data_IF_909776190935
#
_entry.id   IF_909776190935
#
_cell.length_a   1.000
_cell.length_b   1.000
_cell.length_c   1.000
_cell.angle_alpha   90.00
_cell.angle_beta   90.00
_cell.angle_gamma   90.00
#
_symmetry.space_group_name_H-M   'P 1'
#
loop_
_entity.id
_entity.type
_entity.pdbx_description
1 polymer ?
#
# COMPACT_ATOMS: atom_id res chain seq x y z
N UNK A 1 44.86 -18.51 -25.43
CA UNK A 1 45.67 -18.24 -25.06
C UNK A 1 46.19 -16.68 -25.88
N UNK A 2 46.92 -17.05 -27.16
CA UNK A 2 47.26 -15.53 -27.72
C UNK A 2 45.97 -14.44 -28.16
N UNK A 3 45.16 -14.84 -27.91
CA UNK A 3 43.54 -13.85 -28.77
C UNK A 3 43.53 -13.07 -27.66
N UNK A 4 43.44 -13.51 -26.54
CA UNK A 4 43.37 -12.85 -25.52
C UNK A 4 44.36 -11.81 -24.92
N UNK A 5 45.33 -12.18 -24.67
CA UNK A 5 46.90 -10.83 -24.77
C UNK A 5 46.50 -10.51 -25.94
N UNK A 6 46.51 -10.26 -27.25
CA UNK A 6 46.06 -9.78 -28.11
C UNK A 6 45.02 -8.86 -27.99
N UNK A 7 43.68 -8.96 -27.65
CA UNK A 7 42.81 -8.34 -27.48
C UNK A 7 42.97 -6.73 -25.80
N UNK A 8 44.13 -7.28 -24.85
CA UNK A 8 44.35 -6.41 -23.91
C UNK A 8 45.31 -5.63 -24.45
N UNK A 9 46.43 -6.13 -25.26
CA UNK A 9 47.30 -4.65 -26.16
C UNK A 9 46.84 -4.11 -26.98
N UNK A 10 45.72 -4.07 -27.56
CA UNK A 10 44.89 -3.34 -27.92
C UNK A 10 44.25 -2.56 -27.51
N UNK A 11 43.05 -3.06 -26.77
CA UNK A 11 43.44 -2.01 -25.63
C UNK A 11 43.83 -0.57 -25.24
N UNK A 12 45.17 -1.17 -24.59
CA UNK A 12 46.25 -0.32 -24.18
C UNK A 12 47.08 0.84 -25.34
N UNK A 13 46.43 -0.37 -26.73
CA UNK A 13 47.18 0.85 -28.02
C UNK A 13 46.46 2.00 -28.17
N UNK A 14 44.66 1.33 -27.78
CA UNK A 14 43.66 2.93 -28.67
C UNK A 14 43.18 3.11 -27.59
N UNK A 15 44.09 3.82 -26.65
CA UNK A 15 43.13 4.45 -25.09
C UNK A 15 41.53 4.86 -25.45
N UNK A 16 41.85 6.33 -26.08
CA UNK A 16 40.91 7.54 -26.46
C UNK A 16 39.69 6.89 -26.46
N UNK A 17 39.76 6.02 -27.79
CA UNK A 17 38.57 5.30 -28.38
C UNK A 17 37.98 4.19 -27.31
N UNK A 18 38.84 3.36 -26.88
CA UNK A 18 38.57 2.18 -25.62
C UNK A 18 37.59 3.05 -24.28
N UNK A 19 38.09 3.97 -24.04
CA UNK A 19 37.85 4.85 -22.99
C UNK A 19 36.26 5.27 -22.93
N UNK A 20 36.19 5.72 -24.52
CA UNK A 20 34.70 6.83 -24.78
C UNK A 20 33.65 5.28 -24.75
N UNK A 21 33.91 4.63 -26.03
CA UNK A 21 33.03 3.13 -25.70
C UNK A 21 32.90 2.70 -23.97
N UNK A 22 34.21 2.67 -23.17
CA UNK A 22 34.04 2.49 -21.78
C UNK A 22 33.08 3.04 -21.22
N UNK A 23 33.35 4.71 -21.15
CA UNK A 23 32.58 5.36 -20.19
C UNK A 23 31.16 5.42 -20.94
N UNK A 24 30.78 5.30 -21.99
CA UNK A 24 29.05 4.63 -22.18
C UNK A 24 28.70 3.49 -21.34
N UNK A 25 29.50 2.36 -22.11
CA UNK A 25 29.33 1.55 -20.88
C UNK A 25 28.75 1.27 -19.86
N UNK A 26 29.79 2.19 -18.56
CA UNK A 26 30.58 2.59 -17.63
C UNK A 26 29.45 3.18 -17.29
N UNK A 27 28.85 4.58 -17.94
CA UNK A 27 27.59 5.07 -17.91
C UNK A 27 25.61 3.99 -17.69
N UNK A 28 25.74 3.66 -18.84
CA UNK A 28 24.76 2.34 -19.00
C UNK A 28 24.72 1.57 -18.01
N UNK A 29 25.58 0.74 -17.61
CA UNK A 29 26.06 -0.10 -16.29
C UNK A 29 25.27 0.59 -15.03
N UNK A 30 25.80 1.55 -14.17
CA UNK A 30 25.38 2.23 -13.39
C UNK A 30 24.18 2.77 -13.10
N UNK A 31 23.37 3.42 -14.02
CA UNK A 31 22.18 3.46 -14.36
C UNK A 31 21.21 2.13 -14.43
N UNK A 32 21.38 1.38 -14.70
CA UNK A 32 20.87 -0.50 -14.84
C UNK A 32 21.05 -0.68 -13.66
N UNK A 33 22.48 -0.54 -13.06
CA UNK A 33 22.46 -0.73 -11.41
C UNK A 33 21.21 -0.11 -10.57
N UNK A 34 21.23 1.10 -10.86
CA UNK A 34 20.38 2.09 -10.19
C UNK A 34 18.84 1.81 -10.31
N UNK A 35 18.72 1.44 -11.40
CA UNK A 35 17.06 1.10 -11.85
C UNK A 35 16.86 -0.27 -11.37
N UNK A 36 17.83 -1.41 -11.09
CA UNK A 36 17.41 -2.58 -10.89
C UNK A 36 17.80 -2.71 -9.53
N UNK A 37 18.49 -1.86 -8.83
CA UNK A 37 17.88 -2.36 -7.25
C UNK A 37 16.68 -1.60 -6.66
N UNK A 38 16.25 -0.26 -7.80
CA UNK A 38 15.31 0.34 -6.91
C UNK A 38 14.24 -0.43 -7.39
N UNK A 39 13.53 -1.22 -8.37
CA UNK A 39 12.99 -2.21 -8.69
C UNK A 39 13.00 -3.44 -7.95
N UNK A 40 13.99 -3.74 -7.57
CA UNK A 40 13.96 -4.92 -6.82
C UNK A 40 13.51 -4.58 -5.34
N UNK A 41 14.26 -3.74 -4.35
CA UNK A 41 13.24 -3.30 -3.32
C UNK A 41 11.91 -2.97 -3.40
N UNK A 42 12.24 -1.76 -4.25
CA UNK A 42 10.17 -1.56 -4.31
C UNK A 42 9.38 -2.97 -4.67
N UNK A 43 9.83 -3.67 -5.59
CA UNK A 43 8.68 -4.47 -5.89
C UNK A 43 8.96 -5.76 -4.12
N UNK A 44 9.64 -5.96 -3.69
CA UNK A 44 9.61 -6.52 -1.99
C UNK A 44 9.20 -5.84 -1.39
N UNK A 45 9.06 -4.31 -1.33
CA UNK A 45 8.34 -4.03 -0.15
C UNK A 45 6.36 -3.82 -0.76
N UNK A 46 6.58 -3.35 -1.99
CA UNK A 46 4.67 -3.73 -2.72
C UNK A 46 4.27 -4.82 -2.27
N UNK A 47 5.06 -5.82 -2.69
CA UNK A 47 4.53 -7.45 -2.28
C UNK A 47 4.44 -7.95 -0.33
N UNK A 48 5.33 -7.05 0.61
CA UNK A 48 5.03 -6.94 1.86
C UNK A 48 3.98 -6.19 1.97
N UNK A 49 3.70 -5.20 1.95
CA UNK A 49 2.26 -4.36 1.46
C UNK A 49 1.41 -4.41 1.20
N UNK A 50 1.15 -4.81 -0.24
CA UNK A 50 0.51 -5.81 -0.53
C UNK A 50 -0.47 -6.77 0.46
N UNK A 51 0.73 -7.89 0.80
CA UNK A 51 0.16 -9.25 1.65
C UNK A 51 -0.25 -8.47 2.80
N UNK A 52 0.18 -7.50 3.30
CA UNK A 52 -0.84 -6.63 4.56
C UNK A 52 -1.80 -6.06 4.68
N UNK A 53 -1.94 -5.28 4.01
CA UNK A 53 -3.21 -4.63 3.53
C UNK A 53 -3.71 -4.92 2.34
N UNK A 54 -4.23 -5.39 1.54
CA UNK A 54 -4.51 -6.34 0.71
C UNK A 54 -5.47 -7.50 0.94
N UNK A 55 -5.01 -7.67 1.72
CA UNK A 55 -5.46 -9.49 2.90
C UNK A 55 -6.50 -8.84 3.66
N UNK A 56 -6.54 -7.74 3.77
CA UNK A 56 -7.81 -7.14 4.97
C UNK A 56 -9.12 -6.46 4.57
N UNK A 57 -10.16 -7.18 4.36
CA UNK A 57 -11.09 -6.85 3.40
C UNK A 57 -12.06 -6.31 4.31
N UNK A 58 -12.76 -5.41 3.94
CA UNK A 58 -13.98 -4.44 4.56
C UNK A 58 -15.11 -4.41 3.51
N UNK A 59 -16.65 -4.83 4.20
CA UNK A 59 -18.09 -4.61 3.64
C UNK A 59 -18.20 -3.02 3.83
N UNK A 60 -17.92 -2.14 2.91
CA UNK A 60 -18.73 -0.53 2.75
C UNK A 60 -19.82 -0.54 2.02
N UNK A 61 -20.78 0.48 2.62
CA UNK A 61 -22.09 0.59 1.56
C UNK A 61 -21.38 1.66 0.62
N UNK A 62 -22.14 1.22 -0.69
CA UNK A 62 -21.71 1.94 -1.74
C UNK A 62 -22.95 2.92 -1.96
N UNK A 63 -22.25 4.21 -1.59
CA UNK A 63 -22.94 5.32 -1.48
C UNK A 63 -23.86 5.79 -3.06
N UNK A 64 -23.02 5.22 -4.19
CA UNK A 64 -23.53 5.77 -5.70
C UNK A 64 -24.90 4.84 -5.80
N UNK A 65 -24.75 3.41 -5.52
CA UNK A 65 -25.62 2.48 -5.98
C UNK A 65 -26.68 2.60 -4.92
N UNK A 66 -26.57 3.16 -3.77
CA UNK A 66 -27.59 3.08 -2.76
C UNK A 66 -28.51 4.37 -3.45
N UNK A 67 -27.68 5.60 -3.75
CA UNK A 67 -28.75 6.29 -4.31
C UNK A 67 -29.39 6.49 -5.42
N UNK A 68 -28.45 5.29 -6.55
CA UNK A 68 -29.05 5.02 -7.81
C UNK A 68 -30.94 4.06 -7.21
N UNK A 69 -30.43 3.51 -6.39
CA UNK A 69 -31.77 2.50 -5.69
C UNK A 69 -32.50 3.37 -5.33
N UNK A 70 -32.33 4.45 -4.30
CA UNK A 70 -33.07 5.20 -3.57
C UNK A 70 -34.02 6.46 -4.32
N UNK A 71 -33.40 6.41 -6.06
CA UNK A 71 -34.03 7.21 -7.07
C UNK A 71 -34.76 6.43 -7.05
N UNK A 72 -34.76 5.52 -7.60
CA UNK A 72 -35.83 4.63 -8.12
C UNK A 72 -36.66 4.33 -8.24
N UNK A 73 -36.53 3.87 -6.33
CA UNK A 73 -37.80 3.93 -5.56
C UNK A 73 -38.56 4.83 -5.11
N UNK A 74 -38.52 6.14 -5.21
CA UNK A 74 -38.74 7.49 -5.19
C UNK A 74 -40.01 7.58 -5.78
N UNK A 75 -41.35 7.52 -4.99
CA UNK A 75 -42.54 7.76 -5.76
C UNK A 75 -43.17 9.48 -5.59
N UNK A 76 -42.23 10.08 -4.74
CA UNK A 76 -42.75 11.74 -4.59
C UNK A 76 -42.07 12.80 -4.84
N UNK A 77 -41.22 12.29 -5.25
CA UNK A 77 -39.27 13.29 -5.49
C UNK A 77 -38.78 13.69 -4.49
N UNK A 78 -39.07 12.41 -3.12
CA UNK A 78 -38.42 12.98 -1.75
C UNK A 78 -37.63 11.83 -2.02
N UNK A 79 -36.14 11.83 -1.94
CA UNK A 79 -35.38 10.89 -2.21
C UNK A 79 -34.76 10.37 -0.70
N UNK A 80 -35.29 8.98 -0.37
CA UNK A 80 -34.87 9.05 1.01
C UNK A 80 -33.24 7.99 0.97
N UNK A 81 -32.23 8.22 1.35
CA UNK A 81 -31.30 7.48 1.38
C UNK A 81 -31.10 6.56 2.81
N UNK A 82 -31.34 5.06 2.65
CA UNK A 82 -31.50 4.34 3.99
C UNK A 82 -30.43 3.31 3.56
N UNK A 83 -29.39 3.68 4.30
CA UNK A 83 -27.95 2.40 3.83
C UNK A 83 -28.73 1.09 4.41
N UNK A 84 -28.78 0.17 3.93
CA UNK A 84 -29.25 -1.37 4.40
C UNK A 84 -28.40 -1.60 5.62
N UNK A 85 -28.38 -2.10 6.96
CA UNK A 85 -27.76 -2.81 7.96
C UNK A 85 -27.60 -4.16 7.66
N UNK A 86 -26.25 -5.14 7.73
CA UNK A 86 -26.17 -6.30 7.64
C UNK A 86 -26.47 -7.16 9.03
N UNK A 87 -27.14 -8.17 8.99
CA UNK A 87 -27.19 -8.45 10.29
C UNK A 87 -26.36 -9.17 11.13
N UNK A 88 -26.28 -9.62 12.30
CA UNK A 88 -25.07 -10.05 12.51
C UNK A 88 -24.70 -11.68 12.14
N UNK A 89 -25.48 -12.45 12.27
CA UNK A 89 -25.72 -13.71 11.34
C UNK A 89 -24.80 -13.62 10.32
N UNK A 90 -25.04 -12.51 9.13
CA UNK A 90 -24.26 -12.52 7.68
C UNK A 90 -22.89 -12.53 7.72
N UNK A 91 -22.93 -11.35 8.63
CA UNK A 91 -21.19 -11.30 8.96
C UNK A 91 -20.53 -12.59 9.53
N UNK A 92 -20.77 -13.09 10.19
CA UNK A 92 -20.46 -14.75 10.55
C UNK A 92 -20.58 -15.78 9.64
N UNK A 93 -21.58 -15.47 8.86
CA UNK A 93 -21.78 -16.66 7.59
C UNK A 93 -20.89 -16.41 6.43
N UNK A 94 -20.70 -14.86 6.42
CA UNK A 94 -19.39 -14.50 5.60
C UNK A 94 -17.90 -15.22 5.81
N UNK A 95 -17.72 -14.90 7.38
CA UNK A 95 -16.47 -15.35 7.74
C UNK A 95 -16.21 -17.08 7.86
N UNK A 96 -17.24 -17.49 7.75
CA UNK A 96 -16.71 -19.00 7.24
C UNK A 96 -17.00 -19.65 5.65
N UNK A 97 -15.84 -18.68 5.47
CA UNK A 97 -15.09 -18.82 3.69
C UNK A 97 -14.02 -19.44 3.87
N UNK A 98 -13.96 -20.35 2.97
CA UNK A 98 -12.44 -21.22 2.95
C UNK A 98 -11.43 -20.25 1.81
N UNK A 99 -11.72 -18.92 1.94
CA UNK A 99 -10.52 -18.23 1.10
C UNK A 99 -10.18 -17.21 2.46
N UNK A 100 -10.17 -17.10 3.53
CA UNK A 100 -10.26 -16.65 5.00
C UNK A 100 -9.28 -17.25 5.47
N UNK A 101 -7.96 -16.24 5.98
CA UNK A 101 -7.11 -16.47 7.35
C UNK A 101 -7.88 -16.75 8.29
N UNK A 102 -8.74 -15.76 8.57
CA UNK A 102 -9.43 -14.88 9.93
C UNK A 102 -10.31 -14.18 9.86
N UNK A 103 -11.32 -13.92 10.70
CA UNK A 103 -11.79 -12.45 11.07
C UNK A 103 -12.29 -12.33 12.15
N UNK A 104 -12.67 -10.73 12.22
CA UNK A 104 -12.42 -10.23 13.08
C UNK A 104 -13.66 -9.33 13.44
N UNK A 105 -14.77 -9.58 14.36
CA UNK A 105 -15.59 -9.14 14.19
C UNK A 105 -15.65 -7.89 15.71
N UNK A 106 -16.43 -6.62 15.56
CA UNK A 106 -16.35 -5.28 15.87
C UNK A 106 -17.91 -4.89 16.35
N UNK A 107 -18.31 -4.18 17.41
CA UNK A 107 -19.72 -3.99 17.31
C UNK A 107 -19.23 -2.56 18.50
N UNK A 108 -20.17 -1.45 18.32
CA UNK A 108 -20.29 -0.15 18.71
C UNK A 108 -21.75 0.21 18.80
N UNK A 109 -22.31 0.81 20.42
CA UNK A 109 -23.01 1.31 20.73
C UNK A 109 -23.09 3.17 21.71
N UNK A 110 -23.20 4.01 21.30
CA UNK A 110 -23.96 4.93 22.40
C UNK A 110 -24.58 4.48 23.46
N UNK A 111 -23.71 5.08 24.61
CA UNK A 111 -24.54 4.73 25.95
C UNK A 111 -24.39 6.07 26.60
N UNK A 112 -24.89 5.74 27.75
CA UNK A 112 -25.38 6.72 28.89
C UNK A 112 -25.29 6.02 30.13
N UNK A 113 -24.92 6.67 31.44
CA UNK A 113 -24.84 6.01 32.82
C UNK A 113 -25.47 7.27 33.52
N UNK A 114 -26.15 6.61 34.88
CA UNK A 114 -26.41 7.75 35.71
C UNK A 114 -25.58 7.73 37.02
N UNK A 115 -24.42 6.43 36.76
CA UNK A 115 -24.34 6.00 38.09
C UNK A 115 -22.49 6.31 38.11
N UNK A 116 -21.82 6.95 35.88
CA UNK A 116 -20.74 7.54 35.93
C UNK A 116 -20.92 8.24 35.05
N UNK A 117 -19.97 9.58 35.55
CA UNK A 117 -19.60 11.48 34.83
C UNK A 117 -18.83 10.52 34.17
N UNK A 118 -19.30 11.03 32.67
CA UNK A 118 -17.99 11.38 31.35
C UNK A 118 -16.94 12.24 31.74
N UNK A 119 -15.80 11.93 31.27
CA UNK A 119 -14.29 12.98 31.13
C UNK A 119 -15.18 14.10 30.04
N UNK A 120 -14.71 15.20 30.15
CA UNK A 120 -15.64 16.79 29.55
C UNK A 120 -17.02 16.21 28.92
N UNK A 121 -17.85 16.01 30.58
CA UNK A 121 -19.16 15.76 30.40
C UNK A 121 -19.90 17.48 30.41
N UNK A 122 -19.21 18.44 30.33
CA UNK A 122 -19.31 19.58 30.50
C UNK A 122 -19.51 19.67 28.68
N UNK A 123 -18.31 19.84 27.90
CA UNK A 123 -18.65 19.80 26.55
C UNK A 123 -19.98 19.14 26.00
N UNK A 124 -20.73 18.82 26.42
CA UNK A 124 -22.16 17.38 25.99
C UNK A 124 -21.77 16.15 25.17
N UNK A 125 -22.95 15.71 25.48
CA UNK A 125 -22.85 14.55 24.51
C UNK A 125 -23.06 14.92 23.21
N UNK A 126 -22.32 12.86 21.96
CA UNK A 126 -22.74 13.06 20.87
C UNK A 126 -24.21 12.38 20.58
N UNK A 127 -24.61 13.01 19.62
CA UNK A 127 -25.86 12.04 19.16
C UNK A 127 -25.15 10.75 18.40
N UNK A 128 -25.26 9.58 18.66
CA UNK A 128 -24.48 8.37 18.47
C UNK A 128 -24.99 7.82 16.89
N UNK A 129 -25.74 9.26 16.29
CA UNK A 129 -26.37 8.72 15.07
C UNK A 129 -26.25 10.38 14.67
N UNK A 130 -25.30 11.23 13.66
CA UNK A 130 -25.65 11.78 12.75
C UNK A 130 -26.01 11.44 11.68
N UNK A 131 -26.90 10.55 11.09
CA UNK A 131 -28.21 10.22 10.12
C UNK A 131 -28.86 11.75 10.13
N UNK A 132 -28.67 12.56 9.05
CA UNK A 132 -29.26 13.66 9.01
C UNK A 132 -30.44 13.56 9.25
N UNK A 133 -31.37 14.63 9.09
CA UNK A 133 -32.78 14.58 9.72
C UNK A 133 -33.56 13.91 8.50
N UNK A 134 -34.28 12.77 8.92
CA UNK A 134 -35.39 12.77 7.79
C UNK A 134 -36.43 13.33 8.14
N UNK A 135 -37.29 13.82 7.34
CA UNK A 135 -38.56 14.02 7.26
C UNK A 135 -39.37 13.01 7.69
N UNK A 136 -39.34 13.27 9.66
CA UNK A 136 -40.34 12.35 10.43
C UNK A 136 -39.66 12.13 11.80
N UNK A 137 -38.90 13.27 12.38
CA UNK A 137 -38.48 13.76 13.85
C UNK A 137 -39.43 14.83 14.32
N UNK A 138 -39.74 14.26 14.42
CA UNK A 138 -41.00 14.73 15.36
C UNK A 138 -40.31 16.02 16.61
N UNK A 139 -40.65 17.17 16.87
CA UNK A 139 -39.77 18.00 17.83
C UNK A 139 -40.13 17.98 19.29
N UNK A 140 -41.26 16.69 19.42
CA UNK A 140 -41.40 16.68 20.42
C UNK A 140 -40.46 15.86 21.52
N UNK A 141 -39.47 14.89 20.86
CA UNK A 141 -38.76 13.86 21.69
C UNK A 141 -37.33 14.05 20.73
N UNK A 142 -36.40 15.18 21.20
CA UNK A 142 -34.95 15.08 20.69
C UNK A 142 -34.54 13.79 21.09
N UNK A 143 -33.05 13.19 20.28
CA UNK A 143 -32.36 11.94 20.37
C UNK A 143 -31.69 11.80 21.81
N UNK A 144 -31.16 11.15 22.15
CA UNK A 144 -30.79 10.65 23.54
C UNK A 144 -29.51 11.40 22.82
N UNK A 145 -28.74 12.31 23.88
CA UNK A 145 -27.10 12.23 23.63
C UNK A 145 -26.45 11.34 24.48
N UNK A 146 -25.74 10.55 24.11
CA UNK A 146 -24.90 10.03 24.37
C UNK A 146 -24.09 10.63 24.84
N UNK A 147 -23.17 10.30 26.39
CA UNK A 147 -21.82 10.53 27.06
C UNK A 147 -20.70 9.63 26.71
N UNK A 148 -20.97 8.54 26.34
CA UNK A 148 -19.73 6.80 26.40
C UNK A 148 -20.22 6.58 25.44
N UNK A 149 -19.32 5.79 24.87
CA UNK A 149 -19.13 4.71 24.20
C UNK A 149 -18.89 3.49 24.40
N UNK A 150 -19.91 2.27 24.39
CA UNK A 150 -19.32 0.77 24.13
C UNK A 150 -18.94 0.52 22.99
N UNK A 151 -17.37 -0.54 22.84
CA UNK A 151 -16.42 -1.16 22.10
C UNK A 151 -16.61 -2.63 22.22
N UNK A 152 -17.31 -3.35 21.37
CA UNK A 152 -17.05 -4.60 21.87
C UNK A 152 -16.14 -5.37 20.91
N UNK A 153 -14.94 -6.07 21.30
CA UNK A 153 -14.01 -6.21 20.89
C UNK A 153 -13.02 -5.61 19.81
N UNK A 154 -12.76 -3.90 20.72
CA UNK A 154 -11.99 -3.23 19.75
C UNK A 154 -10.88 -3.26 20.54
N UNK A 155 -10.04 -4.54 19.97
CA UNK A 155 -8.17 -4.46 20.61
C UNK A 155 -7.44 -4.26 20.15
N UNK A 156 -7.29 -3.43 18.42
CA UNK A 156 -6.50 -2.89 17.71
C UNK A 156 -5.19 -2.23 17.97
N UNK A 157 -6.34 -1.54 19.11
CA UNK A 157 -5.13 -0.21 19.67
C UNK A 157 -3.88 -0.77 20.55
N UNK A 158 -4.35 -1.84 21.39
CA UNK A 158 -3.22 -2.55 22.20
C UNK A 158 -2.48 -3.58 20.96
N UNK A 159 -2.97 -3.87 20.25
CA UNK A 159 -1.99 -4.66 19.32
C UNK A 159 -1.00 -3.72 18.77
N UNK A 160 -1.38 -2.58 18.05
CA UNK A 160 -0.28 -1.70 17.99
C UNK A 160 0.31 -0.68 19.30
N UNK A 161 0.15 -1.05 20.35
CA UNK A 161 0.89 -0.35 21.46
C UNK A 161 0.53 0.90 21.83
N UNK A 162 -0.99 1.58 21.11
CA UNK A 162 -0.91 2.63 21.41
C UNK A 162 -2.13 3.17 22.95
N UNK A 163 -2.63 1.36 23.22
CA UNK A 163 -3.31 1.30 24.56
C UNK A 163 -2.55 0.53 25.27
N UNK A 164 -2.38 0.24 26.45
CA UNK A 164 -2.08 -0.36 27.50
C UNK A 164 -2.89 -0.51 28.60
N UNK A 165 -2.88 -2.42 28.56
CA UNK A 165 -3.13 -2.59 30.49
C UNK A 165 -2.67 -2.27 31.26
N UNK A 166 -3.47 -1.46 32.04
CA UNK A 166 -2.78 -0.85 33.23
C UNK A 166 -3.02 -1.57 34.89
N UNK A 167 -4.19 -2.42 34.86
CA UNK A 167 -4.58 -3.17 35.54
C UNK A 167 -5.49 -4.18 34.80
N UNK A 168 -5.54 -5.19 36.45
CA UNK A 168 -6.77 -6.64 35.54
C UNK A 168 -6.54 -7.22 34.47
N UNK A 169 -7.56 -7.51 33.84
CA UNK A 169 -7.36 -8.45 32.30
C UNK A 169 -8.49 -7.90 31.50
N UNK A 170 -8.30 -8.02 30.32
CA UNK A 170 -9.10 -7.74 29.06
C UNK A 170 -10.15 -8.80 29.18
N UNK A 171 -11.23 -8.08 28.81
CA UNK A 171 -12.67 -9.02 29.11
C UNK A 171 -12.74 -10.01 27.84
N UNK A 172 -13.15 -11.37 28.43
CA UNK A 172 -12.82 -12.36 27.94
C UNK A 172 -14.70 -12.64 27.63
N UNK A 173 -15.24 -12.53 28.91
CA UNK A 173 -16.90 -12.96 29.49
C UNK A 173 -17.50 -12.45 28.76
N UNK A 174 -18.74 -12.69 29.06
CA UNK A 174 -20.03 -11.92 28.56
C UNK A 174 -20.43 -10.51 29.94
N UNK A 175 -20.42 -9.24 29.46
CA UNK A 175 -20.95 -8.48 30.36
C UNK A 175 -19.35 -7.98 30.84
N UNK A 176 -18.49 -8.38 30.62
CA UNK A 176 -17.01 -7.65 31.22
C UNK A 176 -16.97 -6.56 30.49
N UNK A 177 -15.86 -5.61 31.11
CA UNK A 177 -15.68 -4.66 30.76
C UNK A 177 -14.00 -4.15 31.26
N UNK A 178 -13.66 -3.24 30.48
CA UNK A 178 -12.22 -2.17 31.03
C UNK A 178 -12.61 -0.77 30.53
N UNK A 179 -12.27 0.07 31.45
CA UNK A 179 -12.15 1.53 31.42
C UNK A 179 -10.93 2.08 31.15
N UNK A 180 -10.98 3.40 30.91
CA UNK A 180 -9.34 4.20 30.74
C UNK A 180 -9.24 4.59 32.31
N UNK A 181 -7.86 5.06 32.05
CA UNK A 181 -7.61 5.09 34.05
C UNK A 181 -8.17 6.26 34.24
N UNK A 182 -8.34 7.25 33.14
CA UNK A 182 -8.95 8.70 33.64
C UNK A 182 -10.70 8.52 33.86
N UNK A 183 -10.95 7.63 33.56
CA UNK A 183 -12.52 7.61 33.69
C UNK A 183 -12.65 6.97 35.02
N UNK A 184 -12.16 5.87 35.47
CA UNK A 184 -11.77 5.44 36.41
C UNK A 184 -11.44 6.21 37.69
N UNK A 185 -10.15 6.99 37.77
CA UNK A 185 -9.82 8.21 38.43
C UNK A 185 -11.28 9.23 38.69
N UNK A 186 -12.07 9.79 37.63
CA UNK A 186 -12.53 10.53 37.49
C UNK A 186 -14.01 10.10 38.79
N UNK A 187 -14.20 8.93 38.11
CA UNK A 187 -15.33 8.21 39.28
C UNK A 187 -15.01 7.10 40.40
N UNK A 188 -13.78 7.26 40.64
CA UNK A 188 -13.12 6.41 41.97
C UNK A 188 -13.72 4.96 41.10
N UNK A 189 -13.79 4.29 40.58
CA UNK A 189 -14.32 2.86 40.16
C UNK A 189 -13.10 2.03 40.45
N UNK A 190 -13.28 1.06 41.08
CA UNK A 190 -12.40 -0.29 41.37
C UNK A 190 -12.71 -1.69 40.93
N UNK A 191 -12.18 -2.45 40.64
CA UNK A 191 -12.18 -3.68 39.94
C UNK A 191 -13.12 -4.62 40.63
N UNK A 192 -14.10 -4.92 39.89
CA UNK A 192 -14.76 -5.83 40.60
C UNK A 192 -16.55 -4.82 40.17
N UNK A 193 -16.66 -3.90 40.44
CA UNK A 193 -17.48 -2.81 40.26
C UNK A 193 -18.06 -2.76 39.07
N UNK A 194 -19.51 -2.45 39.23
CA UNK A 194 -20.30 -3.26 38.38
C UNK A 194 -21.39 -1.70 38.40
N UNK A 195 -21.75 -1.55 36.84
CA UNK A 195 -22.64 -0.37 36.74
C UNK A 195 -23.48 -0.73 35.54
N UNK A 196 -24.26 0.06 35.53
CA UNK A 196 -25.62 0.02 34.52
C UNK A 196 -25.52 1.22 33.29
N UNK A 197 -25.51 0.52 32.00
CA UNK A 197 -25.43 1.58 30.70
C UNK A 197 -26.67 1.76 30.00
N UNK A 198 -27.31 2.26 29.93
CA UNK A 198 -28.52 3.07 28.84
C UNK A 198 -28.16 3.38 27.60
N UNK A 199 -28.60 2.56 26.68
CA UNK A 199 -28.82 2.95 25.10
C UNK A 199 -29.70 3.10 24.42
N UNK A 200 -29.79 3.77 23.34
CA UNK A 200 -31.39 3.95 22.29
C UNK A 200 -31.44 3.23 21.10
N UNK A 201 -32.17 1.95 20.75
CA UNK A 201 -32.25 1.90 19.44
C UNK A 201 -33.32 2.69 18.65
N UNK A 202 -33.31 2.85 17.50
CA UNK A 202 -34.58 3.48 16.83
C UNK A 202 -34.88 2.75 15.62
N UNK A 203 -36.22 2.74 15.30
CA UNK A 203 -36.48 2.67 13.48
C UNK A 203 -36.34 3.42 12.96
N UNK A 204 -35.52 3.35 11.86
CA UNK A 204 -35.69 4.64 10.78
C UNK A 204 -36.99 4.88 9.87
N UNK A 205 -37.36 3.76 9.72
CA UNK A 205 -38.99 3.70 8.87
C UNK A 205 -40.19 4.39 10.12
N UNK A 206 -40.27 3.52 11.18
CA UNK A 206 -41.37 4.16 12.04
C UNK A 206 -41.17 5.22 12.88
N UNK A 207 -39.93 5.52 13.32
CA UNK A 207 -39.59 6.35 14.31
C UNK A 207 -39.74 5.73 15.68
N UNK A 208 -40.22 4.58 15.95
CA UNK A 208 -39.85 4.01 17.14
C UNK A 208 -38.77 3.85 17.81
N UNK A 209 -38.60 4.17 18.98
CA UNK A 209 -37.78 3.88 19.79
C UNK A 209 -37.71 3.08 21.04
N UNK A 210 -36.80 1.95 21.09
CA UNK A 210 -36.23 1.28 22.23
C UNK A 210 -34.88 1.79 23.11
N UNK A 211 -35.47 1.36 24.63
CA UNK A 211 -34.15 1.60 25.18
C UNK A 211 -33.46 0.11 25.36
N UNK A 212 -32.14 0.15 25.38
CA UNK A 212 -31.30 -1.48 25.76
C UNK A 212 -30.83 -0.78 26.99
N UNK A 213 -30.25 -1.72 27.67
CA UNK A 213 -29.92 -1.86 28.78
C UNK A 213 -28.43 -2.96 29.31
N UNK A 214 -27.50 -2.60 29.44
CA UNK A 214 -26.36 -3.26 29.42
C UNK A 214 -25.81 -3.40 31.17
N UNK A 215 -25.49 -4.26 31.55
CA UNK A 215 -24.87 -4.06 33.14
C UNK A 215 -23.48 -4.63 32.90
N UNK A 216 -22.43 -4.17 33.05
CA UNK A 216 -21.20 -4.61 32.95
C UNK A 216 -20.33 -4.47 34.30
N UNK A 217 -19.10 -5.58 34.60
CA UNK A 217 -18.49 -5.58 35.54
C UNK A 217 -17.03 -5.18 34.85
N UNK A 218 -16.47 -4.39 35.94
CA UNK A 218 -15.07 -3.59 35.56
C UNK A 218 -14.25 -4.73 35.30
N UNK A 219 -13.32 -5.42 34.81
CA UNK A 219 -12.52 -6.39 35.38
C UNK A 219 -11.00 -6.00 35.09
N UNK A 220 -11.05 -4.65 34.41
CA UNK A 220 -9.63 -4.09 34.32
C UNK A 220 -10.03 -2.61 33.89
N UNK A 221 -8.24 -2.18 34.11
CA UNK A 221 -8.57 -0.44 33.32
C UNK A 221 -7.25 -0.65 32.35
N UNK A 222 -7.42 0.67 31.33
CA UNK A 222 -6.25 0.82 30.52
C UNK A 222 -6.16 2.07 29.97
N UNK A 223 -4.68 2.73 29.69
CA UNK A 223 -3.99 3.34 29.50
C UNK A 223 -4.01 3.70 28.20
N UNK A 224 -4.29 5.32 27.45
CA UNK A 224 -4.51 5.09 26.37
C UNK A 224 -3.49 6.92 25.95
N UNK A 225 -2.06 5.93 25.14
CA UNK A 225 -1.10 7.04 24.84
C UNK A 225 -1.26 8.04 24.03
N UNK A 226 -2.38 8.06 23.16
CA UNK A 226 -3.12 9.05 22.56
C UNK A 226 -3.83 10.53 22.66
N UNK A 227 -3.89 11.35 21.61
CA UNK A 227 -4.57 12.53 22.12
C UNK A 227 -6.53 12.04 22.35
N UNK A 228 -6.76 12.82 23.41
CA UNK A 228 -8.10 12.84 23.85
C UNK A 228 -9.43 12.46 22.41
N UNK A 229 -9.11 13.43 21.22
CA UNK A 229 -10.14 13.45 20.23
C UNK A 229 -8.77 13.45 18.94
N UNK A 230 -9.87 12.84 17.71
CA UNK A 230 -8.90 13.11 16.56
C UNK A 230 -8.74 13.72 16.03
N UNK A 231 -7.60 14.34 15.47
CA UNK A 231 -7.06 15.29 14.94
C UNK A 231 -8.53 15.78 14.00
N UNK A 232 -9.05 17.06 14.00
CA UNK A 232 -9.94 17.46 13.15
C UNK A 232 -11.66 16.95 13.15
N UNK A 233 -11.56 16.05 14.58
CA UNK A 233 -13.06 15.78 15.06
C UNK A 233 -13.97 16.46 15.74
N UNK A 234 -15.18 16.30 16.19
CA UNK A 234 -16.37 17.20 17.20
C UNK A 234 -15.19 16.62 17.97
N UNK A 235 -15.30 17.83 19.29
CA UNK A 235 -14.72 17.36 20.80
C UNK A 235 -16.17 17.52 21.62
N UNK A 236 -16.60 16.52 22.30
CA UNK A 236 -17.41 16.20 22.79
C UNK A 236 -17.19 14.80 23.79
N UNK A 237 -17.98 14.67 24.69
CA UNK A 237 -17.96 13.77 25.76
C UNK A 237 -17.83 11.85 24.78
N UNK A 238 -18.75 12.04 24.32
CA UNK A 238 -19.52 10.99 22.87
C UNK A 238 -17.68 10.49 22.40
N UNK A 239 -17.04 11.44 21.49
CA UNK A 239 -15.82 11.25 20.48
C UNK A 239 -14.80 11.56 21.27
N UNK A 240 -14.61 11.81 22.88
CA UNK A 240 -13.41 11.71 23.89
C UNK A 240 -13.13 9.92 23.73
N UNK A 241 -11.76 9.51 23.46
CA UNK A 241 -11.16 8.06 23.63
C UNK A 241 -11.16 7.58 25.12
N UNK A 242 -11.16 8.59 25.59
CA UNK A 242 -11.14 8.32 27.49
C UNK A 242 -12.64 8.09 27.69
N UNK A 243 -13.62 8.53 26.97
CA UNK A 243 -14.79 7.73 27.21
C UNK A 243 -15.41 6.29 26.84
N UNK A 244 -14.68 5.86 26.01
CA UNK A 244 -14.41 4.19 25.64
C UNK A 244 -14.33 3.04 26.33
N UNK A 245 -15.66 2.37 26.43
CA UNK A 245 -15.65 1.48 27.15
C UNK A 245 -15.68 -0.33 26.48
N UNK A 246 -14.76 -0.88 26.69
CA UNK A 246 -14.41 -1.98 25.83
C UNK A 246 -14.73 -3.11 26.48
N UNK A 247 -15.69 -3.89 25.75
CA UNK A 247 -16.02 -5.52 26.08
C UNK A 247 -15.93 -5.87 25.17
N UNK A 248 -16.81 -7.49 25.27
CA UNK A 248 -16.78 -8.43 24.38
C UNK A 248 -17.94 -7.62 23.19
N UNK A 249 -17.37 -8.40 21.82
CA UNK A 249 -18.13 -8.19 20.92
C UNK A 249 -19.83 -8.77 21.30
N UNK A 250 -19.91 -10.05 21.75
CA UNK A 250 -21.15 -10.46 22.29
C UNK A 250 -22.13 -9.99 23.17
N UNK A 251 -21.11 -9.00 24.10
CA UNK A 251 -21.86 -8.12 25.36
C UNK A 251 -22.65 -7.11 24.33
N UNK A 252 -22.27 -6.75 23.44
CA UNK A 252 -23.07 -5.42 22.25
C UNK A 252 -23.85 -5.76 21.64
N UNK A 253 -23.77 -7.27 21.10
CA UNK A 253 -25.16 -7.41 19.79
C UNK A 253 -26.17 -8.17 20.76
N UNK A 254 -26.05 -8.29 21.88
CA UNK A 254 -26.84 -9.25 22.80
C UNK A 254 -28.15 -8.28 22.89
N UNK A 255 -28.18 -6.62 22.70
CA UNK A 255 -29.57 -6.14 22.61
C UNK A 255 -29.82 -5.68 21.16
N UNK A 256 -29.10 -6.50 19.99
CA UNK A 256 -29.71 -6.02 18.64
C UNK A 256 -30.64 -6.62 18.33
N UNK A 257 -31.83 -5.59 17.55
CA UNK A 257 -32.98 -5.91 17.20
C UNK A 257 -33.09 -5.52 15.55
N UNK A 258 -33.81 -7.06 15.01
CA UNK A 258 -34.23 -6.75 13.72
C UNK A 258 -35.05 -5.26 13.30
N UNK A 259 -34.50 -4.55 12.10
CA UNK A 259 -35.11 -3.51 11.75
C UNK A 259 -34.98 -2.19 12.88
N UNK A 260 -34.20 -1.85 13.66
CA UNK A 260 -33.42 -0.83 14.88
C UNK A 260 -31.97 -1.14 14.25
N UNK A 261 -32.21 0.47 14.43
CA UNK A 261 -30.46 1.07 14.42
C UNK A 261 -30.11 1.63 15.26
N UNK A 262 -28.53 1.75 15.93
CA UNK A 262 -28.17 1.94 17.46
C UNK A 262 -27.56 1.45 17.57
N UNK A 263 -26.95 0.21 17.13
CA UNK A 263 -26.17 -0.67 17.04
C UNK A 263 -25.07 -0.66 16.30
N UNK A 264 -24.04 -0.46 16.00
CA UNK A 264 -22.98 -0.52 14.62
C UNK A 264 -22.02 -2.02 15.17
N UNK A 265 -22.13 -3.04 13.70
CA UNK A 265 -21.79 -3.91 13.82
C UNK A 265 -20.47 -3.70 12.50
N UNK A 266 -19.49 -4.12 12.85
CA UNK A 266 -18.25 -4.06 11.71
C UNK A 266 -17.81 -5.57 11.70
N UNK A 267 -17.11 -6.23 10.75
CA UNK A 267 -16.76 -7.51 10.40
C UNK A 267 -15.29 -6.97 9.10
N UNK A 268 -14.32 -7.50 9.93
CA UNK A 268 -12.95 -7.46 9.37
C UNK A 268 -12.06 -8.66 8.50
N UNK A 269 -12.33 -9.21 7.38
CA UNK A 269 -12.33 -10.35 6.98
C UNK A 269 -10.55 -10.15 6.59
N UNK A 270 -9.76 -11.35 6.90
CA UNK A 270 -8.09 -11.41 6.29
C UNK A 270 -8.31 -12.48 5.42
N UNK A 271 -8.17 -12.74 3.94
CA UNK A 271 -7.85 -12.85 2.67
C UNK A 271 -6.63 -14.13 3.19
N UNK A 272 -6.49 -15.30 2.30
CA UNK A 272 -5.81 -15.79 2.82
C UNK A 272 -4.05 -15.52 1.49
N UNK A 273 -4.75 -14.93 0.58
CA UNK A 273 -3.90 -14.15 -0.28
C UNK A 273 -4.98 -13.17 -1.09
N UNK A 274 -4.10 -12.20 -1.33
CA UNK A 274 -5.27 -10.77 -1.99
C UNK A 274 -5.72 -11.33 -2.94
N UNK A 275 -5.49 -11.93 -3.84
CA UNK A 275 -5.88 -12.50 -5.13
C UNK A 275 -7.20 -13.21 -5.19
N UNK A 276 -7.25 -13.31 -3.75
CA UNK A 276 -9.29 -14.09 -3.50
C UNK A 276 -10.27 -13.89 -3.14
N UNK A 277 -9.89 -11.74 -3.59
CA UNK A 277 -10.82 -10.66 -2.91
C UNK A 277 -12.03 -11.16 -4.30
N UNK A 278 -12.00 -11.23 -5.55
CA UNK A 278 -13.07 -11.28 -6.16
C UNK A 278 -13.87 -12.52 -5.61
N UNK A 279 -13.22 -13.45 -5.64
CA UNK A 279 -13.64 -15.24 -5.49
C UNK A 279 -14.27 -15.10 -4.30
N UNK A 280 -13.54 -14.41 -2.93
CA UNK A 280 -14.52 -13.99 -2.05
C UNK A 280 -15.71 -13.14 -1.43
N UNK A 281 -15.30 -11.90 -2.50
CA UNK A 281 -16.38 -11.08 -3.16
C UNK A 281 -18.02 -11.94 -4.12
N UNK A 282 -17.81 -12.31 -5.02
CA UNK A 282 -18.99 -14.04 -5.46
C UNK A 282 -19.44 -14.54 -4.30
N UNK A 283 -18.30 -14.96 -3.33
CA UNK A 283 -19.02 -15.79 -2.23
C UNK A 283 -20.25 -15.11 -1.28
N UNK A 284 -19.60 -14.02 -0.93
CA UNK A 284 -19.90 -13.15 -0.02
C UNK A 284 -22.05 -12.58 -0.47
N UNK A 285 -21.61 -12.15 -2.27
CA UNK A 285 -22.98 -11.87 -2.47
C UNK A 285 -24.00 -12.85 -2.83
N UNK A 286 -23.17 -14.54 -3.11
CA UNK A 286 -23.68 -15.38 -2.84
C UNK A 286 -24.77 -15.94 -1.84
N UNK A 287 -24.18 -15.44 -0.37
CA UNK A 287 -24.25 -15.96 0.47
C UNK A 287 -25.64 -14.78 1.36
N UNK A 288 -26.37 -13.73 0.12
CA UNK A 288 -27.04 -12.61 0.39
C UNK A 288 -26.39 -11.57 0.66
N UNK A 289 -24.90 -10.93 0.62
CA UNK A 289 -24.74 -9.50 0.72
C UNK A 289 -25.48 -8.78 -0.12
N UNK A 290 -26.50 -7.56 -0.15
CA UNK A 290 -26.66 -7.06 -0.79
C UNK A 290 -25.63 -6.34 -1.87
N UNK A 291 -26.18 -6.00 -3.05
CA UNK A 291 -25.39 -5.21 -4.03
C UNK A 291 -25.33 -3.80 -4.00
N UNK A 292 -25.54 -3.32 -3.13
CA UNK A 292 -25.57 -1.89 -2.05
C UNK A 292 -23.96 -1.82 -1.47
N UNK A 293 -23.92 -3.12 -1.28
CA UNK A 293 -22.53 -2.99 -0.54
C UNK A 293 -21.60 -3.77 -1.58
N UNK A 294 -20.18 -3.03 -1.47
CA UNK A 294 -18.89 -3.36 -2.52
C UNK A 294 -18.20 -4.22 -1.23
N UNK A 295 -17.02 -5.25 -1.59
CA UNK A 295 -16.49 -5.82 -0.96
C UNK A 295 -15.12 -5.21 -0.96
N UNK A 296 -14.28 -4.48 -0.54
CA UNK A 296 -13.29 -3.58 -0.82
C UNK A 296 -11.90 -3.86 0.34
N UNK A 297 -11.23 -3.83 0.16
CA UNK A 297 -9.72 -3.68 0.84
C UNK A 297 -9.51 -2.16 1.17
N UNK A 298 -8.54 -1.70 2.40
CA UNK A 298 -8.38 -0.76 2.82
C UNK A 298 -6.89 0.19 1.30
N UNK A 299 -7.78 0.10 0.40
CA UNK A 299 -7.07 0.93 -1.18
C UNK A 299 -6.71 1.97 -0.86
N UNK A 300 -7.60 2.96 0.55
CA UNK A 300 -6.72 3.99 0.12
C UNK A 300 -5.60 4.26 0.77
N UNK A 301 -5.40 3.38 2.32
CA UNK A 301 -4.09 3.53 2.82
C UNK A 301 -3.32 2.97 2.54
N UNK A 302 -3.07 2.03 1.35
CA UNK A 302 -2.70 1.08 0.56
C UNK A 302 -2.07 1.91 -0.67
N UNK A 303 -2.76 3.01 -1.19
CA UNK A 303 -2.39 3.78 -2.21
C UNK A 303 -1.62 4.93 -1.98
N UNK A 304 -2.18 5.31 -0.51
CA UNK A 304 -0.95 6.40 0.09
C UNK A 304 0.16 6.29 0.90
N UNK A 305 0.37 5.25 0.97
CA UNK A 305 1.61 4.48 1.40
C UNK A 305 2.37 4.29 0.39
N UNK A 306 1.95 2.98 -0.99
CA UNK A 306 2.39 2.56 -1.41
C UNK A 306 2.23 3.13 -2.63
N UNK A 307 1.24 3.89 -2.83
CA UNK A 307 1.49 4.40 -4.35
C UNK A 307 2.90 5.35 -4.79
N UNK A 308 3.13 5.90 -3.80
CA UNK A 308 4.86 6.68 -4.24
C UNK A 308 5.97 5.94 -4.83
N UNK A 309 5.50 4.70 -4.16
CA UNK A 309 6.90 3.58 -4.55
C UNK A 309 6.42 3.30 -5.43
N UNK A 310 5.32 2.40 -6.27
CA UNK A 310 4.46 2.39 -7.30
C UNK A 310 5.52 3.27 -8.30
N UNK A 311 4.81 4.40 -8.39
CA UNK A 311 5.61 5.92 -8.96
C UNK A 311 6.82 5.60 -9.56
N UNK A 312 7.60 5.58 -7.79
CA UNK A 312 9.22 5.25 -8.39
C UNK A 312 9.94 3.91 -9.40
N UNK A 313 9.09 2.76 -8.96
CA UNK A 313 9.33 1.55 -9.48
C UNK A 313 9.00 1.91 -11.24
N UNK A 314 7.53 2.76 -11.28
CA UNK A 314 7.76 2.39 -12.97
C UNK A 314 8.64 3.71 -13.33
N UNK A 315 9.14 4.59 -12.77
CA UNK A 315 10.12 5.75 -13.60
C UNK A 315 11.52 4.83 -13.69
N UNK A 316 11.64 4.29 -12.29
CA UNK A 316 13.10 3.29 -12.55
C UNK A 316 13.18 2.39 -13.95
N UNK A 317 11.93 1.82 -13.81
CA UNK A 317 11.94 1.02 -15.37
C UNK A 317 12.13 1.47 -16.34
N UNK A 318 11.56 2.89 -16.79
CA UNK A 318 10.93 3.38 -17.56
C UNK A 318 12.75 3.69 -18.27
N UNK A 319 13.27 4.45 -17.18
CA UNK A 319 14.45 5.12 -17.45
C UNK A 319 15.45 4.03 -17.84
N UNK A 320 15.35 3.55 -17.05
CA UNK A 320 16.38 1.88 -17.51
C UNK A 320 15.91 1.55 -19.06
N UNK A 321 14.55 1.19 -19.27
CA UNK A 321 14.72 0.87 -20.83
C UNK A 321 14.83 1.90 -21.46
N UNK A 322 14.77 3.10 -21.61
CA UNK A 322 15.35 4.12 -22.56
C UNK A 322 16.84 4.00 -22.32
N UNK A 323 17.51 4.07 -21.27
CA UNK A 323 18.97 3.78 -21.47
C UNK A 323 19.20 2.79 -22.06
N UNK A 324 18.70 1.14 -22.00
CA UNK A 324 19.19 0.22 -22.10
C UNK A 324 19.59 0.22 -23.93
N UNK A 325 18.20 0.90 -24.33
CA UNK A 325 17.96 1.10 -25.78
C UNK A 325 18.56 1.76 -26.47
N UNK A 326 18.92 3.28 -25.99
CA UNK A 326 19.69 4.59 -26.48
C UNK A 326 21.27 4.29 -26.35
N UNK A 327 21.50 3.77 -25.07
CA UNK A 327 22.95 3.32 -24.69
C UNK A 327 22.94 2.21 -25.89
N UNK A 328 22.43 1.35 -26.10
CA UNK A 328 22.68 -0.05 -26.76
C UNK A 328 23.30 0.34 -28.38
N UNK A 329 22.17 1.38 -29.25
CA UNK A 329 22.08 2.21 -29.88
C UNK A 329 23.79 2.81 -29.91
N UNK A 330 23.87 3.51 -29.10
CA UNK A 330 25.07 4.16 -28.99
C UNK A 330 26.52 3.22 -28.79
N UNK A 331 26.46 2.42 -28.73
CA UNK A 331 27.56 1.36 -28.56
C UNK A 331 27.75 0.58 -29.51
N UNK A 332 26.60 0.11 -30.20
CA UNK A 332 26.34 -0.40 -31.54
C UNK A 332 27.39 0.48 -32.94
N UNK A 333 26.85 1.75 -32.65
CA UNK A 333 27.16 2.67 -33.39
C UNK A 333 28.71 2.70 -33.47
N UNK A 334 29.69 3.29 -32.11
CA UNK A 334 31.00 3.60 -31.98
C UNK A 334 31.46 2.51 -32.09
N UNK A 335 31.33 1.22 -31.89
CA UNK A 335 31.51 -0.13 -32.08
C UNK A 335 32.17 -0.70 -33.62
N UNK A 336 30.89 -0.01 -34.29
CA UNK A 336 30.80 -0.17 -35.86
C UNK A 336 32.00 0.26 -36.54
N UNK A 337 31.90 2.24 -36.13
CA UNK A 337 32.77 3.26 -36.48
C UNK A 337 34.64 2.56 -36.21
N UNK A 338 34.18 2.10 -34.97
CA UNK A 338 35.69 1.69 -34.23
C UNK A 338 36.40 0.10 -35.27
N UNK A 339 35.57 -0.61 -35.59
CA UNK A 339 35.36 -1.46 -36.24
C UNK A 339 36.30 -1.32 -37.84
N UNK A 340 35.42 -0.37 -38.27
CA UNK A 340 35.63 0.50 -39.99
C UNK A 340 37.13 0.69 -40.08
N UNK A 341 37.79 1.92 -38.80
CA UNK A 341 38.81 2.18 -38.53
C UNK A 341 40.35 1.38 -38.64
N UNK A 342 39.71 -0.01 -38.03
CA UNK A 342 40.91 -1.37 -37.87
C UNK A 342 40.30 -1.94 -39.18
N UNK A 343 39.60 -1.35 -40.47
CA UNK A 343 39.69 -2.50 -41.82
C UNK A 343 40.78 -2.86 -42.37
N UNK A 344 41.81 -2.73 -42.05
CA UNK A 344 43.27 -2.62 -42.81
C UNK A 344 43.80 -3.91 -41.85
N UNK A 345 44.11 -3.57 -40.64
CA UNK A 345 44.37 -4.28 -39.57
C UNK A 345 43.92 -5.92 -39.68
N UNK A 346 42.37 -6.19 -39.93
CA UNK A 346 41.63 -7.08 -39.74
C UNK A 346 41.76 -7.59 -41.28
N UNK A 347 41.88 -6.89 -42.43
CA UNK A 347 42.56 -7.38 -43.85
C UNK A 347 43.57 -8.09 -43.97
N UNK A 348 44.83 -7.93 -43.23
CA UNK A 348 46.14 -7.98 -42.83
C UNK A 348 45.97 -9.69 -42.47
N UNK A 349 45.45 -9.67 -41.23
CA UNK A 349 45.03 -10.69 -40.26
C UNK A 349 43.87 -11.97 -41.14
N UNK A 350 43.22 -11.24 -42.64
CA UNK A 350 43.00 -12.34 -43.05
C UNK A 350 43.43 -12.71 -44.01
N UNK A 351 44.61 -12.07 -44.57
CA UNK A 351 45.19 -12.11 -45.97
C UNK A 351 46.28 -13.28 -45.44
N UNK A 352 46.58 -13.28 -43.71
CA UNK A 352 47.38 -13.95 -42.90
C UNK A 352 47.12 -15.70 -42.79
N UNK A 353 46.29 -16.15 -43.42
CA UNK A 353 45.03 -17.02 -43.16
C UNK A 353 44.30 -17.08 -41.89
N UNK A 354 43.78 -16.11 -41.37
CA UNK A 354 42.97 -16.24 -39.88
C UNK A 354 41.96 -16.19 -40.37
N UNK A 355 40.77 -16.94 -39.60
CA UNK A 355 39.38 -17.50 -40.42
C UNK A 355 39.21 -16.61 -39.69
N UNK A 356 37.57 -16.48 -40.40
CA UNK A 356 37.03 -15.21 -39.91
C UNK A 356 36.18 -14.98 -38.45
N UNK A 357 35.76 -16.64 -37.99
CA UNK A 357 34.99 -16.69 -36.28
C UNK A 357 36.37 -16.35 -35.76
N UNK A 358 37.92 -16.48 -35.65
CA UNK A 358 38.91 -16.15 -34.91
C UNK A 358 39.02 -14.51 -34.92
N UNK A 359 39.17 -13.87 -35.69
CA UNK A 359 38.60 -11.99 -36.20
C UNK A 359 37.44 -11.94 -35.23
N UNK A 360 36.44 -12.25 -35.63
CA UNK A 360 35.31 -12.02 -34.95
C UNK A 360 35.45 -12.31 -33.43
N UNK A 361 35.89 -13.44 -32.91
CA UNK A 361 36.13 -13.22 -31.22
C UNK A 361 37.05 -13.12 -30.95
N UNK A 362 38.12 -12.82 -31.16
CA UNK A 362 38.94 -11.60 -31.04
C UNK A 362 38.16 -9.68 -30.34
N UNK A 363 37.72 -9.51 -31.76
CA UNK A 363 36.94 -8.37 -31.43
C UNK A 363 35.84 -8.69 -30.36
N UNK A 364 34.55 -9.62 -30.14
CA UNK A 364 34.06 -9.77 -28.95
C UNK A 364 34.58 -10.03 -27.95
N UNK A 365 35.66 -10.21 -27.31
CA UNK A 365 36.62 -10.71 -26.58
C UNK A 365 37.01 -9.21 -26.15
N UNK A 366 37.25 -8.46 -26.70
CA UNK A 366 37.76 -6.81 -26.16
C UNK A 366 36.55 -6.00 -25.91
N UNK A 367 35.61 -6.48 -26.38
CA UNK A 367 34.06 -5.62 -26.21
C UNK A 367 33.95 -6.09 -24.41
N UNK A 368 33.74 -7.43 -24.33
CA UNK A 368 33.59 -8.10 -23.06
C UNK A 368 34.43 -7.65 -21.61
N UNK A 369 35.68 -7.69 -21.99
CA UNK A 369 36.84 -7.30 -21.48
C UNK A 369 36.69 -5.99 -20.75
N UNK A 370 36.48 -4.67 -21.75
CA UNK A 370 35.70 -3.54 -21.48
C UNK A 370 34.70 -3.39 -20.68
N UNK A 371 33.82 -4.43 -20.98
CA UNK A 371 32.18 -4.53 -20.24
C UNK A 371 32.75 -5.12 -18.83
N UNK A 372 33.40 -6.00 -18.77
CA UNK A 372 33.71 -6.28 -17.84
C UNK A 372 34.39 -5.71 -16.49
N UNK A 373 35.28 -4.63 -17.13
CA UNK A 373 36.07 -3.82 -16.44
C UNK A 373 35.12 -2.56 -15.77
N UNK A 374 34.26 -2.12 -16.73
CA UNK A 374 32.91 -1.21 -16.50
C UNK A 374 32.13 -2.06 -15.35
N UNK A 375 32.05 -3.13 -15.52
CA UNK A 375 30.61 -4.15 -14.54
C UNK A 375 31.26 -3.90 -12.96
N UNK A 376 32.85 -4.26 -13.24
CA UNK A 376 33.10 -4.29 -11.19
C UNK A 376 33.27 -3.04 -10.75
N UNK A 377 33.70 -1.81 -11.43
CA UNK A 377 33.30 -0.58 -11.16
C UNK A 377 31.92 0.16 -10.83
N UNK A 378 31.39 -0.30 -11.96
CA UNK A 378 29.81 0.30 -11.86
C UNK A 378 28.94 -0.05 -11.06
N UNK A 379 29.02 -1.59 -10.69
CA UNK A 379 28.45 -2.38 -9.26
C UNK A 379 28.89 -1.59 -8.13
N UNK A 380 30.15 -0.87 -8.01
CA UNK A 380 30.40 -0.38 -6.80
C UNK A 380 30.20 1.06 -6.93
N UNK A 381 29.79 1.44 -7.82
CA UNK A 381 29.38 3.73 -8.06
C UNK A 381 27.99 2.94 -8.17
N UNK A 382 27.19 2.67 -9.02
CA UNK A 382 25.90 2.06 -8.64
C UNK A 382 25.61 2.11 -7.46
N UNK A 383 25.71 1.15 -6.50
CA UNK A 383 25.57 0.92 -4.96
C UNK A 383 25.70 2.44 -4.19
N UNK A 384 26.31 3.01 -4.55
CA UNK A 384 27.10 4.41 -3.91
C UNK A 384 26.14 4.88 -4.13
N UNK A 385 25.93 5.33 -5.60
CA UNK A 385 24.76 6.31 -6.13
C UNK A 385 23.21 6.16 -5.64
N UNK A 386 22.81 4.85 -5.47
CA UNK A 386 21.31 4.34 -5.51
C UNK A 386 20.58 4.64 -4.53
N UNK A 387 21.20 4.91 -3.41
CA UNK A 387 20.24 5.59 -2.02
C UNK A 387 20.29 7.03 -2.26
N UNK A 388 20.92 7.73 -2.59
CA UNK A 388 20.53 9.36 -2.72
C UNK A 388 19.87 9.72 -4.25
N UNK A 389 19.91 8.92 -5.11
CA UNK A 389 19.27 8.80 -6.31
C UNK A 389 17.42 8.37 -5.51
N UNK A 390 17.41 7.49 -5.01
CA UNK A 390 16.04 6.66 -4.48
C UNK A 390 15.58 8.09 -3.84
N UNK A 391 15.92 8.15 -2.66
CA UNK A 391 15.88 9.13 -1.47
C UNK A 391 14.89 10.65 -3.00
N UNK A 392 15.98 10.66 -3.23
CA UNK A 392 15.08 11.98 -4.37
C UNK A 392 14.13 11.76 -5.55
N UNK A 393 14.10 11.00 -6.03
CA UNK A 393 13.39 10.94 -6.48
C UNK A 393 12.04 10.21 -5.69
N UNK A 394 11.77 10.05 -4.54
CA UNK A 394 11.04 9.47 -4.02
C UNK A 394 10.41 10.74 -3.32
N UNK A 395 10.92 11.44 -2.56
CA UNK A 395 10.31 12.83 -2.59
C UNK A 395 9.85 13.28 -3.13
N UNK A 396 10.24 13.61 -5.04
CA UNK A 396 9.34 13.85 -5.84
C UNK A 396 8.26 13.08 -5.83
N UNK A 397 7.99 12.19 -5.79
CA UNK A 397 6.66 11.25 -5.86
C UNK A 397 5.55 11.31 -4.45
N UNK A 398 6.14 11.32 -3.41
CA UNK A 398 5.57 11.76 -2.29
C UNK A 398 4.61 13.53 -2.16
N UNK A 399 5.89 14.59 -2.87
CA UNK A 399 5.17 15.45 -3.20
C UNK A 399 3.94 15.43 -4.39
N UNK A 400 4.42 15.19 -5.49
CA UNK A 400 3.43 14.69 -6.27
C UNK A 400 2.07 13.99 -6.05
N UNK A 401 1.94 13.22 -5.04
CA UNK A 401 0.93 12.33 -4.50
C UNK A 401 -0.01 13.40 -3.41
N UNK A 402 1.01 14.21 -2.73
CA UNK A 402 0.20 15.27 -2.00
C UNK A 402 -0.50 16.42 -2.64
N UNK A 403 0.02 16.83 -3.27
CA UNK A 403 -0.19 18.03 -4.94
C UNK A 403 -1.57 17.57 -5.28
N UNK A 404 -1.56 16.65 -5.31
CA UNK A 404 -2.51 16.03 -6.41
C UNK A 404 -4.32 15.37 -5.38
N UNK A 405 -3.51 15.11 -3.94
CA UNK A 405 -4.41 15.09 -3.53
C UNK A 405 -5.21 16.62 -2.55
N UNK A 406 -4.38 17.67 -2.86
CA UNK A 406 -5.13 18.72 -2.66
C UNK A 406 -5.79 19.23 -3.75
N UNK A 407 -5.62 18.83 -4.85
CA UNK A 407 -6.65 19.41 -6.18
C UNK A 407 -7.75 18.31 -6.33
N UNK A 408 -8.18 17.75 -5.71
CA UNK A 408 -9.68 17.00 -5.59
C UNK A 408 -10.66 18.20 -5.30
N UNK A 409 -11.08 19.07 -5.88
CA UNK A 409 -12.55 19.76 -5.78
C UNK A 409 -12.82 19.15 -4.03
N UNK A 410 -12.88 19.95 -2.95
CA UNK A 410 -14.03 19.99 -2.08
C UNK A 410 -15.10 20.09 -2.13
N UNK A 411 -15.62 19.17 -3.37
CA UNK A 411 -16.52 18.92 -4.15
C UNK A 411 -17.59 18.50 -2.81
N UNK A 412 -18.54 19.96 -2.67
CA UNK A 412 -19.66 19.04 -1.54
C UNK A 412 -19.19 19.19 0.12
N UNK A 413 -20.06 20.26 1.16
CA UNK A 413 -20.37 19.26 2.15
C UNK A 413 -20.91 18.55 2.29
N UNK A 414 -20.84 17.24 2.07
CA UNK A 414 -21.24 15.78 2.25
C UNK A 414 -20.36 15.17 3.16
N UNK A 415 -20.88 15.10 4.46
CA UNK A 415 -20.47 14.51 5.46
C UNK A 415 -19.47 13.40 4.71
N UNK A 416 -18.25 12.87 4.79
CA UNK A 416 -17.78 11.52 4.31
C UNK A 416 -18.10 10.49 5.64
N UNK A 417 -18.89 10.15 5.50
CA UNK A 417 -19.44 8.85 5.93
C UNK A 417 -18.70 7.76 5.60
N UNK A 418 -17.66 8.22 5.76
CA UNK A 418 -16.54 6.69 5.80
C UNK A 418 -16.35 6.43 7.37
N UNK A 419 -16.34 5.00 7.64
CA UNK A 419 -16.06 4.72 8.44
C UNK A 419 -14.55 5.25 9.48
N UNK A 420 -13.90 5.04 10.36
CA UNK A 420 -12.75 6.30 10.29
C UNK A 420 -12.21 4.65 10.17
N UNK A 421 -11.49 4.97 9.01
CA UNK A 421 -10.43 3.86 8.49
C UNK A 421 -9.27 4.56 8.86
N UNK A 422 -7.88 3.77 9.60
CA UNK A 422 -6.73 3.99 10.17
C UNK A 422 -5.73 4.91 8.69
N UNK A 423 -6.70 4.99 8.09
CA UNK A 423 -5.52 5.55 6.75
C UNK A 423 -5.48 7.44 7.41
N UNK A 424 -6.20 8.00 8.03
CA UNK A 424 -5.82 9.59 8.21
C UNK A 424 -4.17 9.19 9.23
N UNK A 425 -3.68 8.07 9.64
CA UNK A 425 -2.80 8.17 10.57
C UNK A 425 -1.24 7.47 9.51
N UNK A 426 -1.94 6.85 8.05
CA UNK A 426 -0.91 6.30 7.37
C UNK A 426 -0.10 7.34 6.36
N UNK A 427 1.17 7.45 6.79
CA UNK A 427 2.40 8.49 6.75
C UNK A 427 3.26 7.47 5.31
N UNK A 428 3.72 8.26 4.21
CA UNK A 428 3.71 7.99 3.33
C UNK A 428 5.22 7.15 3.46
N UNK A 429 5.64 6.18 3.25
CA UNK A 429 7.06 5.72 2.86
C UNK A 429 8.24 6.98 2.61
N UNK A 430 8.58 7.62 3.90
CA UNK A 430 9.77 9.00 3.45
C UNK A 430 11.02 8.13 3.19
N UNK A 431 11.30 7.02 3.81
CA UNK A 431 12.76 6.49 3.68
C UNK A 431 12.31 5.09 3.23
N UNK A 432 13.30 4.89 1.85
CA UNK A 432 13.28 2.89 1.71
C UNK A 432 15.08 2.86 1.66
N UNK A 433 15.36 1.38 1.96
CA UNK A 433 17.11 1.15 2.20
C UNK A 433 17.00 0.41 1.34
N UNK A 434 17.85 0.29 -0.05
CA UNK A 434 18.11 0.22 -0.74
C UNK A 434 19.27 -1.17 -0.28
N UNK A 435 19.22 -2.11 -0.61
CA UNK A 435 20.22 -3.03 -0.67
C UNK A 435 20.29 -3.88 -2.62
N UNK A 436 22.11 -4.14 -2.62
CA UNK A 436 22.04 -4.84 -3.65
C UNK A 436 22.43 -6.70 -3.19
N UNK A 437 21.03 -7.31 -3.67
CA UNK A 437 21.02 -8.37 -3.34
C UNK A 437 22.06 -9.16 -4.70
N UNK A 438 22.17 -10.66 -4.41
CA UNK A 438 22.83 -11.55 -4.78
C UNK A 438 22.24 -11.47 -6.52
N UNK A 439 20.89 -12.03 -6.58
CA UNK A 439 20.05 -12.16 -7.51
C UNK A 439 19.83 -10.76 -8.40
N UNK A 440 20.38 -9.52 -7.64
CA UNK A 440 19.96 -8.39 -8.71
C UNK A 440 21.34 -8.49 -9.21
N UNK A 441 22.19 -8.27 -8.78
CA UNK A 441 23.68 -8.39 -9.49
C UNK A 441 23.79 -9.67 -10.72
N UNK A 442 23.27 -10.41 -10.29
CA UNK A 442 23.63 -11.66 -11.11
C UNK A 442 22.63 -10.76 -12.61
N UNK A 443 21.13 -10.47 -12.06
CA UNK A 443 20.67 -9.87 -13.58
C UNK A 443 21.57 -9.05 -13.97
N UNK A 444 22.10 -7.95 -13.21
CA UNK A 444 23.00 -6.75 -14.14
C UNK A 444 23.78 -7.00 -14.78
N UNK A 445 24.54 -8.27 -14.41
CA UNK A 445 25.91 -9.24 -14.83
C UNK A 445 25.19 -9.48 -16.31
N UNK A 446 23.78 -10.26 -16.26
CA UNK A 446 23.63 -10.83 -17.61
C UNK A 446 23.32 -9.91 -18.55
N UNK A 447 22.65 -8.93 -18.02
CA UNK A 447 21.84 -7.68 -18.99
C UNK A 447 22.63 -7.17 -19.70
N UNK A 448 24.15 -6.84 -18.96
CA UNK A 448 25.34 -5.68 -19.01
C UNK A 448 26.49 -7.04 -20.73
N UNK A 449 26.02 -7.77 -20.15
CA UNK A 449 26.98 -9.12 -21.16
C UNK A 449 26.12 -9.22 -22.22
N UNK A 450 24.39 -9.32 -22.03
CA UNK A 450 24.15 -8.90 -23.36
C UNK A 450 23.85 -8.47 -24.41
N UNK A 451 23.84 -7.27 -23.32
CA UNK A 451 24.06 -5.95 -24.13
C UNK A 451 25.42 -5.46 -25.49
N UNK A 452 26.20 -5.76 -24.51
CA UNK A 452 28.11 -5.88 -25.21
C UNK A 452 27.85 -7.48 -26.25
N UNK A 453 27.71 -7.92 -25.98
CA UNK A 453 27.61 -8.79 -27.00
C UNK A 453 26.65 -8.55 -28.19
N UNK A 454 25.28 -8.22 -27.86
CA UNK A 454 24.41 -7.87 -29.23
C UNK A 454 25.04 -6.60 -29.96
N UNK A 455 25.51 -5.50 -29.54
CA UNK A 455 26.50 -4.58 -29.87
C UNK A 455 27.62 -4.69 -30.85
N UNK A 456 28.51 -5.96 -29.88
CA UNK A 456 29.88 -6.69 -30.45
C UNK A 456 28.82 -7.80 -32.22
N UNK A 457 27.93 -7.96 -31.82
CA UNK A 457 27.39 -8.94 -33.10
C UNK A 457 26.90 -7.82 -34.44
N UNK A 458 26.18 -6.95 -34.06
CA UNK A 458 25.54 -6.10 -35.09
C UNK A 458 27.56 -5.31 -35.56
N UNK A 459 28.10 -5.15 -35.00
CA UNK A 459 29.21 -4.51 -35.33
C UNK A 459 30.20 -5.37 -36.32
N UNK A 460 30.82 -6.59 -35.88
CA UNK A 460 31.03 -8.04 -36.24
C UNK A 460 30.10 -8.15 -37.62
N UNK A 461 28.72 -8.02 -38.00
CA UNK A 461 27.91 -8.41 -39.17
C UNK A 461 28.38 -7.82 -40.73
N UNK A 462 28.42 -6.18 -40.14
CA UNK A 462 29.42 -5.30 -41.51
C UNK A 462 30.35 -6.33 -42.11
N UNK A 463 31.65 -6.53 -40.82
CA UNK A 463 32.63 -6.84 -41.44
C UNK A 463 33.05 -8.06 -42.25
N UNK A 464 32.32 -9.14 -42.18
CA UNK A 464 32.01 -10.35 -42.30
C UNK A 464 31.57 -10.39 -43.91
N UNK A 465 31.02 -9.24 -44.38
CA UNK A 465 30.89 -8.86 -46.09
C UNK A 465 32.25 -8.13 -46.97
N UNK A 466 32.85 -7.94 -46.23
CA UNK A 466 34.07 -7.17 -47.00
C UNK A 466 34.98 -8.73 -47.10
N UNK A 467 35.53 -8.52 -48.48
CA UNK A 467 36.29 -9.32 -49.20
C UNK A 467 37.69 -8.69 -48.66
N UNK A 468 38.82 -9.63 -48.46
CA UNK A 468 40.20 -8.99 -48.20
C UNK A 468 40.83 -8.28 -49.23
N UNK A 469 40.66 -8.69 -50.42
CA UNK A 469 41.42 -8.70 -51.53
C UNK A 469 40.80 -6.92 -52.07
N UNK A 470 39.65 -6.33 -51.89
CA UNK A 470 39.36 -5.11 -51.59
C UNK A 470 40.07 -3.89 -51.45
N UNK A 471 40.08 -4.72 -49.65
CA UNK A 471 40.59 -3.90 -48.36
C UNK A 471 41.79 -3.43 -48.88
N UNK A 472 42.41 -4.57 -49.37
CA UNK A 472 44.03 -3.82 -49.51
C UNK A 472 44.46 -3.62 -50.69
N UNK A 473 43.24 -3.07 -51.52
CA UNK A 473 43.63 -2.30 -52.91
C UNK A 473 42.62 -0.86 -53.26
N UNK A 474 42.02 -1.00 -52.36
CA UNK A 474 41.67 0.24 -51.83
C UNK A 474 42.72 1.55 -51.12
N UNK A 475 43.96 1.45 -51.24
CA UNK A 475 44.69 2.42 -50.74
C UNK A 475 45.59 2.80 -51.62
N UNK A 476 45.02 3.09 -53.01
CA UNK A 476 45.52 4.43 -53.44
C UNK A 476 45.25 5.56 -53.82
#
# INVERSE_FOLDING_TARGET
MYLLENALFNILKNRGRNLLIGAIIFAVIVTTVIALMINSTTGGIIDDYKSRFGAEVQLAPNMEKIREEAMKNSTDGRVMITVPSIPPEQYIAFGKSEYLQGSIYTASAGVISNEIESVDAEKGGGSGMMMAGGPGMNQEDPPMQFMLSLQGNKLADFEAGTRELASGEIPDELNECIISTDLAELNSIQLGDTFSFAGELRNPREGTKQSTAYTLKVVGTYYDATDEYQEGGMQNAFTNRRNEIITTYDTVIQEIKPDMNGIKVNATYYLKNPDLLDAFAEEAYGKGLAQTFDVTTDEASYNKIVGPVEGLKGIAITFMIVVLIFGGIIIALLSSIAIRERKYEIGVLRAMGMKKHKVAFGLWAEMLMITLACLVIGLGVGRLAAQPVTNALLAGQVAAAEAAAEQQPAGGMMMRLQPPTTAADAEPLSNIDISLGAGTALQITGISLLLATLAALIAISRITKYEPIKILMERN
#
